data_IF_133335862216
#
_entry.id   IF_133335862216
#
_cell.length_a   1.000
_cell.length_b   1.000
_cell.length_c   1.000
_cell.angle_alpha   90.00
_cell.angle_beta   90.00
_cell.angle_gamma   90.00
#
_symmetry.space_group_name_H-M   'P 1'
#
loop_
_entity.id
_entity.type
_entity.pdbx_description
1 polymer ?
#
# COMPACT_ATOMS: atom_id res chain seq x y z
N UNK A 1 -5.86 -4.49 -22.56
CA UNK A 1 -5.00 -5.33 -22.25
C UNK A 1 -3.78 -5.19 -20.97
N UNK A 2 -3.64 -5.64 -19.93
CA UNK A 2 -2.87 -5.22 -18.82
C UNK A 2 -1.83 -5.34 -19.80
N UNK A 3 -0.82 -4.16 -19.62
CA UNK A 3 0.61 -3.82 -19.46
C UNK A 3 1.31 -4.07 -18.45
N UNK A 4 0.82 -3.05 -17.31
CA UNK A 4 1.88 -3.17 -15.77
C UNK A 4 1.27 -3.94 -14.99
N UNK A 5 2.13 -4.44 -13.91
CA UNK A 5 1.39 -4.60 -12.48
C UNK A 5 2.39 -3.88 -11.74
N UNK A 6 1.53 -3.28 -10.93
CA UNK A 6 1.64 -2.10 -9.62
C UNK A 6 1.23 -2.41 -8.11
N UNK A 7 1.79 -1.90 -7.17
CA UNK A 7 1.51 -2.03 -5.84
C UNK A 7 1.38 -0.57 -4.94
N UNK A 8 0.48 -0.29 -3.99
CA UNK A 8 0.69 0.67 -3.69
C UNK A 8 2.25 1.60 -2.80
N UNK A 9 3.01 1.03 -2.33
CA UNK A 9 4.36 1.36 -1.68
C UNK A 9 5.75 1.59 -3.05
N UNK A 10 5.31 1.00 -4.21
CA UNK A 10 5.86 1.64 -5.45
C UNK A 10 5.67 2.89 -5.96
N UNK A 11 3.92 3.18 -5.69
CA UNK A 11 3.17 4.33 -6.68
C UNK A 11 3.47 5.40 -5.30
N UNK A 12 3.58 4.87 -4.38
CA UNK A 12 3.88 6.27 -2.93
C UNK A 12 5.41 6.58 -3.43
N UNK A 13 5.77 5.74 -3.71
CA UNK A 13 7.37 6.39 -4.07
C UNK A 13 7.20 7.05 -5.42
N UNK A 14 6.73 6.94 -5.80
CA UNK A 14 6.81 7.76 -7.68
C UNK A 14 5.79 9.14 -6.73
N UNK A 15 5.07 9.19 -6.43
CA UNK A 15 4.46 10.17 -5.78
C UNK A 15 5.11 11.41 -5.72
N UNK A 16 6.25 10.88 -4.66
CA UNK A 16 7.05 11.39 -3.60
C UNK A 16 8.24 11.82 -4.67
N UNK A 17 8.67 11.07 -5.51
CA UNK A 17 9.62 11.54 -6.48
C UNK A 17 9.02 12.90 -7.47
N UNK A 18 8.01 12.48 -8.29
CA UNK A 18 7.25 13.17 -9.16
C UNK A 18 6.72 14.73 -8.22
N UNK A 19 6.45 14.79 -6.87
CA UNK A 19 6.50 16.32 -6.40
C UNK A 19 7.30 16.97 -5.84
N UNK A 20 8.82 15.97 -5.82
CA UNK A 20 10.01 16.25 -5.53
C UNK A 20 10.13 16.49 -4.06
N UNK A 21 9.46 15.77 -2.73
CA UNK A 21 8.95 15.51 -1.69
C UNK A 21 10.50 15.59 -1.01
N UNK A 22 10.59 16.81 0.10
CA UNK A 22 12.07 16.99 0.98
C UNK A 22 12.22 16.74 2.41
N UNK A 23 13.19 16.12 2.77
CA UNK A 23 13.31 16.04 4.03
C UNK A 23 13.47 17.12 4.90
N UNK A 24 13.85 17.55 6.31
CA UNK A 24 14.29 18.91 7.00
C UNK A 24 15.41 20.00 6.59
N UNK A 25 16.46 18.96 6.20
CA UNK A 25 17.24 19.54 5.65
C UNK A 25 17.28 19.63 4.19
N UNK A 26 16.32 19.43 3.46
CA UNK A 26 16.12 20.42 2.25
C UNK A 26 16.56 18.84 0.91
N UNK A 27 17.17 17.89 1.40
CA UNK A 27 17.00 16.77 0.42
C UNK A 27 15.96 15.74 0.33
N UNK A 28 15.84 15.54 -1.00
CA UNK A 28 15.15 14.40 -1.83
C UNK A 28 14.88 13.46 -1.23
N UNK A 29 13.43 13.04 -0.39
CA UNK A 29 12.81 11.74 -0.30
C UNK A 29 13.38 10.47 -1.22
N UNK A 30 13.06 10.85 -2.32
CA UNK A 30 13.10 10.05 -3.52
C UNK A 30 13.80 10.50 -4.62
N UNK A 31 14.94 10.37 -5.15
CA UNK A 31 15.67 10.30 -6.35
C UNK A 31 15.21 9.08 -7.10
N UNK A 32 15.53 9.71 -8.60
CA UNK A 32 15.11 9.10 -9.38
C UNK A 32 15.96 7.67 -9.46
N UNK A 33 17.27 7.49 -8.93
CA UNK A 33 18.38 6.72 -9.28
C UNK A 33 17.46 5.65 -7.65
N UNK A 34 16.87 6.07 -6.90
CA UNK A 34 16.52 5.29 -5.84
C UNK A 34 14.98 4.84 -6.50
N UNK A 35 14.45 5.26 -7.21
CA UNK A 35 12.61 5.27 -7.41
C UNK A 35 13.27 4.03 -8.59
N UNK A 36 14.18 3.79 -9.42
CA UNK A 36 14.46 2.87 -10.47
C UNK A 36 15.24 2.09 -9.70
N UNK A 37 16.08 1.80 -8.52
CA UNK A 37 16.35 0.58 -7.68
C UNK A 37 15.12 -0.18 -7.34
N UNK A 38 14.40 0.47 -6.63
CA UNK A 38 13.25 0.06 -6.11
C UNK A 38 12.17 -0.73 -7.09
N UNK A 39 12.05 -0.12 -8.50
CA UNK A 39 11.23 -0.54 -9.35
C UNK A 39 12.25 -1.74 -9.74
N UNK A 40 13.38 -1.81 -9.67
CA UNK A 40 14.27 -2.97 -9.93
C UNK A 40 14.33 -4.05 -9.01
N UNK A 41 13.71 -3.79 -8.25
CA UNK A 41 14.12 -4.46 -6.20
C UNK A 41 15.17 -4.75 -6.11
N UNK A 42 16.34 -3.74 -6.50
CA UNK A 42 17.14 -4.17 -5.43
C UNK A 42 17.33 -4.34 -4.21
N UNK A 43 17.37 -5.05 -3.57
CA UNK A 43 17.48 -5.17 -1.76
C UNK A 43 18.18 -3.72 -0.96
N UNK A 44 16.88 -3.52 -0.29
CA UNK A 44 16.97 -2.27 0.51
C UNK A 44 16.98 -2.78 1.95
N UNK A 45 17.72 -2.49 3.15
CA UNK A 45 18.10 -2.56 4.37
C UNK A 45 16.38 -2.33 5.01
N UNK A 46 15.75 -2.95 5.50
CA UNK A 46 14.73 -2.44 6.56
C UNK A 46 15.10 -1.93 7.66
N UNK A 47 14.29 0.15 7.63
CA UNK A 47 14.76 0.56 8.44
C UNK A 47 14.26 0.41 9.96
N UNK A 48 14.60 1.27 10.90
CA UNK A 48 14.57 0.60 12.55
C UNK A 48 12.28 1.07 12.14
N UNK A 49 12.24 1.99 11.78
CA UNK A 49 11.15 2.43 12.04
C UNK A 49 9.79 1.85 10.95
N UNK A 50 10.17 0.78 9.89
CA UNK A 50 9.39 -0.19 9.31
C UNK A 50 9.71 -1.67 9.80
N UNK A 51 10.58 -1.89 10.70
CA UNK A 51 10.20 -3.31 11.82
C UNK A 51 9.37 -2.63 12.59
N UNK A 52 9.76 -1.44 13.21
CA UNK A 52 8.94 -1.55 14.42
C UNK A 52 6.60 -1.50 13.94
N UNK A 53 6.94 -0.84 12.81
CA UNK A 53 5.09 -0.74 12.02
C UNK A 53 5.45 -2.83 11.87
N UNK A 54 6.02 -3.80 11.10
CA UNK A 54 6.34 -5.20 10.96
C UNK A 54 5.86 -5.54 12.47
N UNK A 55 6.56 -5.38 13.30
CA UNK A 55 6.38 -5.75 14.86
C UNK A 55 4.60 -5.54 15.56
N UNK A 56 4.58 -4.33 15.27
CA UNK A 56 3.44 -3.75 16.03
C UNK A 56 1.84 -4.38 15.40
N UNK A 57 2.08 -4.81 13.68
CA UNK A 57 1.16 -5.30 12.87
C UNK A 57 1.29 -6.79 13.54
N UNK A 58 2.33 -7.17 13.57
CA UNK A 58 2.35 -8.94 13.95
C UNK A 58 1.35 -8.99 16.04
N UNK A 59 1.89 -7.98 16.46
CA UNK A 59 1.58 -8.05 17.95
C UNK A 59 0.28 -7.58 17.95
N UNK A 60 -0.75 -6.90 16.86
CA UNK A 60 -1.77 -6.58 16.90
C UNK A 60 -3.02 -7.80 16.51
N UNK A 61 -2.35 -8.48 15.42
CA UNK A 61 -2.84 -9.39 15.19
C UNK A 61 -3.02 -11.04 15.64
N UNK A 62 -1.53 -11.28 16.55
CA UNK A 62 -1.34 -12.42 16.96
C UNK A 62 -1.07 -12.50 18.21
N UNK A 63 -0.97 -11.35 19.03
CA UNK A 63 -0.41 -11.10 20.18
C UNK A 63 1.16 -11.35 20.48
N UNK A 64 1.83 -12.07 19.24
CA UNK A 64 3.48 -12.17 19.73
C UNK A 64 4.25 -10.88 19.63
N UNK A 65 4.87 -10.84 20.42
CA UNK A 65 5.97 -9.15 20.82
C UNK A 65 5.06 -8.36 21.35
N UNK A 66 4.06 -8.58 21.86
CA UNK A 66 2.83 -7.15 22.63
C UNK A 66 3.72 -6.53 23.48
N UNK A 67 4.44 -7.39 24.34
CA UNK A 67 5.26 -6.63 25.39
C UNK A 67 5.91 -5.28 25.19
N UNK A 68 6.49 -5.25 23.57
CA UNK A 68 6.77 -4.01 23.03
C UNK A 68 6.52 -3.48 22.98
N UNK A 69 5.18 -3.05 23.43
CA UNK A 69 3.76 -1.77 23.04
C UNK A 69 3.24 -1.48 24.00
N UNK A 70 2.67 0.26 24.51
CA UNK A 70 1.98 0.31 24.81
C UNK A 70 0.90 -0.60 25.04
N UNK A 71 0.32 -1.77 26.25
CA UNK A 71 -0.85 -2.29 26.12
C UNK A 71 -1.58 -1.87 26.33
N UNK A 72 -2.09 -0.21 26.65
CA UNK A 72 -3.44 0.27 26.12
C UNK A 72 -3.57 0.79 25.02
N UNK A 73 -2.47 0.87 23.97
CA UNK A 73 -2.56 1.00 22.54
C UNK A 73 -2.96 -0.31 21.90
N UNK A 74 -2.38 -1.07 22.27
CA UNK A 74 -2.78 -2.51 21.54
C UNK A 74 -4.06 -2.62 21.96
N UNK A 75 -4.71 -2.38 23.39
CA UNK A 75 -5.66 -2.54 23.43
C UNK A 75 -7.04 -1.48 22.67
N UNK A 76 -6.48 -0.53 22.61
CA UNK A 76 -7.77 0.40 21.99
C UNK A 76 -7.61 0.01 20.53
N UNK A 77 -6.09 -0.36 19.65
CA UNK A 77 -6.42 -0.68 18.25
C UNK A 77 -7.67 -2.41 18.32
N UNK A 78 -6.89 -3.24 19.35
CA UNK A 78 -8.13 -4.49 19.13
C UNK A 78 -9.57 -4.05 19.12
N UNK A 79 -9.75 -3.16 20.04
CA UNK A 79 -11.16 -2.90 20.19
C UNK A 79 -11.74 -2.19 18.64
N UNK A 80 -11.23 -1.44 18.13
CA UNK A 80 -11.47 -1.43 16.36
C UNK A 80 -11.38 -2.00 15.28
N UNK A 81 -10.91 -3.34 15.24
CA UNK A 81 -11.02 -4.33 14.86
C UNK A 81 -12.26 -5.41 15.03
N UNK A 82 -13.05 -5.84 13.48
CA UNK A 82 -13.97 -6.55 13.36
C UNK A 82 -13.87 -7.86 14.77
N UNK A 83 -14.86 -8.24 14.97
CA UNK A 83 -15.12 -9.58 15.70
C UNK A 83 -14.57 -10.64 14.58
N UNK A 84 -14.89 -10.48 13.78
CA UNK A 84 -14.37 -11.89 12.49
C UNK A 84 -13.38 -11.19 11.41
N UNK A 85 -12.33 -12.01 11.49
CA UNK A 85 -11.62 -10.69 10.08
C UNK A 85 -10.68 -11.91 9.59
N UNK A 86 -10.20 -11.66 8.41
CA UNK A 86 -9.18 -12.53 7.98
C UNK A 86 -7.61 -11.24 7.77
N UNK A 87 -6.48 -11.74 7.97
CA UNK A 87 -5.44 -11.12 7.80
C UNK A 87 -4.48 -11.43 6.57
N UNK A 88 -4.20 -10.19 5.89
CA UNK A 88 -3.00 -10.45 5.28
C UNK A 88 -4.12 -10.50 3.34
N UNK A 89 -5.31 -9.98 3.26
CA UNK A 89 -5.91 -10.13 2.14
C UNK A 89 -5.68 -9.63 1.11
N UNK A 90 -5.18 -10.90 0.34
CA UNK A 90 -5.11 -10.44 -1.26
C UNK A 90 -5.91 -10.13 -2.33
N UNK A 91 -6.03 -8.31 -2.62
CA UNK A 91 -6.84 -7.96 -3.47
C UNK A 91 -5.96 -7.28 -4.35
N UNK A 92 -6.70 -7.19 -5.82
CA UNK A 92 -6.16 -6.97 -7.48
C UNK A 92 -7.50 -6.45 -7.87
N UNK A 93 -7.23 -5.07 -8.89
CA UNK A 93 -8.35 -4.45 -9.59
C UNK A 93 -7.52 -4.35 -11.06
N UNK A 94 -7.86 -3.76 -12.22
CA UNK A 94 -7.80 -3.72 -13.49
C UNK A 94 -8.09 -1.94 -13.60
N UNK A 95 -7.06 -1.55 -13.97
CA UNK A 95 -7.15 -0.13 -13.95
C UNK A 95 -6.82 0.69 -15.05
N UNK A 96 -7.55 0.77 -16.37
CA UNK A 96 -6.88 0.91 -17.29
C UNK A 96 -6.28 -0.26 -17.90
N UNK A 97 -4.62 -0.34 -18.43
CA UNK A 97 -4.06 -1.28 -18.90
C UNK A 97 -2.67 -1.76 -17.11
N UNK A 98 -3.51 -1.50 -16.26
CA UNK A 98 -2.45 -1.68 -14.97
C UNK A 98 -3.56 -2.67 -14.22
N UNK A 99 -2.56 -3.92 -14.09
CA UNK A 99 -3.18 -4.37 -12.64
C UNK A 99 -2.52 -3.89 -11.60
N UNK A 100 -3.36 -3.66 -10.07
CA UNK A 100 -2.99 -2.88 -9.28
C UNK A 100 -3.41 -4.19 -8.22
N UNK A 101 -2.18 -4.28 -7.46
CA UNK A 101 -2.38 -5.75 -6.37
C UNK A 101 -1.85 -5.20 -4.71
N UNK A 102 -2.06 -6.03 -4.22
CA UNK A 102 -1.10 -6.19 -3.05
C UNK A 102 -2.11 -6.86 -1.94
N UNK A 103 -1.21 -7.16 -0.65
CA UNK A 103 -2.04 -7.24 0.62
C UNK A 103 -2.93 -6.50 1.47
N UNK A 104 -3.78 -6.39 1.76
CA UNK A 104 -4.17 -5.39 3.08
C UNK A 104 -4.81 -6.25 4.68
N UNK A 105 -4.11 -5.68 5.55
CA UNK A 105 -3.58 -6.36 6.64
C UNK A 105 -5.23 -6.59 7.35
N UNK A 106 -6.14 -6.29 7.07
CA UNK A 106 -7.43 -6.73 7.55
C UNK A 106 -8.68 -6.70 6.72
N UNK A 107 -9.13 -7.90 7.48
CA UNK A 107 -10.89 -7.71 6.03
C UNK A 107 -12.01 -8.17 6.84
N UNK A 108 -13.05 -7.74 7.12
CA UNK A 108 -13.79 -8.07 8.29
C UNK A 108 -14.88 -7.61 8.47
N UNK A 109 -16.39 -7.94 7.99
CA UNK A 109 -17.76 -7.53 8.23
C UNK A 109 -17.43 -7.31 6.65
N UNK A 110 -18.14 -5.65 6.40
CA UNK A 110 -18.36 -4.99 5.41
C UNK A 110 -16.95 -3.90 5.33
N UNK A 111 -15.78 -4.02 5.84
CA UNK A 111 -14.70 -3.02 5.54
C UNK A 111 -13.29 -3.77 5.45
N UNK A 112 -12.66 -2.97 5.22
CA UNK A 112 -11.22 -3.29 5.01
C UNK A 112 -10.21 -2.50 5.78
N UNK A 113 -9.53 -2.45 6.73
CA UNK A 113 -8.30 -1.85 7.59
C UNK A 113 -7.36 -2.32 7.06
N UNK A 114 -6.20 -1.01 7.20
CA UNK A 114 -5.08 -1.16 7.11
C UNK A 114 -4.54 -0.24 8.40
N UNK A 115 -3.14 -0.61 8.85
CA UNK A 115 -2.12 -0.22 9.93
C UNK A 115 -1.41 0.18 9.94
N UNK A 116 -1.38 1.40 10.64
CA UNK A 116 -0.63 2.80 10.06
C UNK A 116 0.03 2.68 11.65
N UNK A 117 1.53 2.84 11.76
CA UNK A 117 2.45 2.96 12.78
C UNK A 117 2.82 4.55 12.15
N UNK A 118 2.74 5.58 13.36
CA UNK A 118 3.45 6.73 12.66
C UNK A 118 4.36 7.45 13.84
N UNK A 119 5.81 8.44 13.81
CA UNK A 119 6.02 9.38 15.25
C UNK A 119 5.11 10.11 15.61
N UNK A 120 4.37 11.03 14.95
CA UNK A 120 3.08 11.71 14.70
C UNK A 120 2.45 11.91 14.09
N UNK A 121 1.46 11.76 14.06
CA UNK A 121 -0.09 11.78 13.38
C UNK A 121 -0.71 13.38 13.30
N UNK A 122 -1.05 13.66 12.29
CA UNK A 122 -1.83 15.07 11.87
C UNK A 122 -3.11 14.74 10.60
N UNK A 123 -4.54 14.28 10.85
CA UNK A 123 -4.75 14.62 9.34
C UNK A 123 -5.26 15.56 8.52
N UNK A 124 -5.12 15.32 7.48
CA UNK A 124 -5.69 13.96 6.97
C UNK A 124 -4.61 13.62 6.42
N UNK A 125 -3.77 12.47 6.59
CA UNK A 125 -2.41 12.09 6.59
C UNK A 125 -2.39 11.02 5.21
N UNK A 126 -3.47 10.01 5.06
CA UNK A 126 -3.88 9.32 4.59
C UNK A 126 -4.75 9.53 3.12
N UNK A 127 -5.18 10.59 3.15
CA UNK A 127 -6.30 10.66 1.86
C UNK A 127 -5.98 10.71 0.96
N UNK A 128 -4.46 10.58 0.04
CA UNK A 128 -4.33 10.21 -0.90
C UNK A 128 -2.85 9.17 -0.97
N UNK A 129 -3.33 8.23 0.39
CA UNK A 129 -2.49 6.97 0.31
C UNK A 129 -2.88 6.05 -1.29
N UNK A 130 -2.00 5.20 -1.84
CA UNK A 130 -2.21 4.86 -2.79
C UNK A 130 -2.92 3.56 -2.45
N UNK A 131 -3.50 2.97 -1.19
CA UNK A 131 -3.91 2.13 -1.14
C UNK A 131 -5.13 1.91 -0.85
N UNK A 132 -5.54 2.87 -1.08
CA UNK A 132 -7.01 3.56 -1.28
C UNK A 132 -7.75 2.75 -2.35
N UNK A 133 -6.70 2.82 -3.69
CA UNK A 133 -7.10 2.17 -5.02
C UNK A 133 -7.70 0.96 -4.37
N UNK A 134 -7.47 0.05 -3.07
CA UNK A 134 -8.03 -1.46 -2.90
C UNK A 134 -9.42 -1.09 -3.37
N UNK A 135 -9.82 0.06 -2.83
CA UNK A 135 -11.76 -0.29 -2.93
C UNK A 135 -12.25 -0.51 -3.95
N UNK A 136 -11.11 -0.52 -5.37
CA UNK A 136 -11.78 -0.55 -6.51
C UNK A 136 -12.05 -2.31 -6.59
N UNK A 137 -10.98 -2.95 -5.83
CA UNK A 137 -10.76 -4.16 -6.41
C UNK A 137 -12.14 -5.04 -5.14
N UNK A 138 -12.18 -4.32 -3.69
CA UNK A 138 -12.67 -4.93 -2.76
C UNK A 138 -14.40 -4.88 -3.17
N UNK A 139 -14.81 -3.86 -4.07
CA UNK A 139 -15.85 -3.88 -4.09
C UNK A 139 -16.41 -5.20 -4.70
N UNK A 140 -15.70 -6.46 -5.16
CA UNK A 140 -15.97 -7.01 -6.29
C UNK A 140 -16.81 -8.24 -4.49
N UNK A 141 -15.89 -8.09 -3.27
CA UNK A 141 -16.47 -8.81 -2.11
C UNK A 141 -17.36 -7.77 -1.40
N UNK A 142 -18.04 -7.53 -1.69
CA UNK A 142 -19.51 -6.52 -1.27
C UNK A 142 -18.90 -5.46 -0.04
N UNK A 143 -17.06 -5.08 0.05
CA UNK A 143 -16.66 -4.05 0.96
C UNK A 143 -16.40 -2.39 -0.01
N UNK A 144 -16.82 -1.90 0.90
CA UNK A 144 -16.92 -0.21 0.63
C UNK A 144 -16.42 0.50 1.32
N UNK A 145 -15.23 -0.02 2.56
CA UNK A 145 -15.02 1.01 3.24
C UNK A 145 -13.22 0.68 3.83
N UNK A 146 -12.66 1.52 3.14
CA UNK A 146 -11.19 1.40 3.60
C UNK A 146 -11.06 2.33 5.06
N UNK A 147 -10.52 1.69 6.10
CA UNK A 147 -10.02 2.02 7.32
C UNK A 147 -8.50 2.16 7.46
N UNK A 148 -8.16 3.43 7.43
CA UNK A 148 -7.12 3.89 8.13
C UNK A 148 -6.65 3.59 9.88
N UNK A 149 -6.44 2.56 10.27
CA UNK A 149 -6.03 2.32 11.41
C UNK A 149 -5.17 2.76 12.21
N UNK A 150 -4.69 4.12 12.57
CA UNK A 150 -3.36 4.31 13.13
C UNK A 150 -3.04 4.78 14.34
N UNK A 151 -1.78 4.86 14.39
CA UNK A 151 -1.04 4.68 16.01
C UNK A 151 -0.05 5.64 16.01
N UNK A 152 0.09 6.44 16.82
CA UNK A 152 2.09 7.46 17.14
C UNK A 152 2.03 6.88 18.28
N UNK A 153 1.53 5.59 18.75
CA UNK A 153 2.12 5.41 20.33
C UNK A 153 1.42 5.83 21.41
N UNK A 154 1.01 6.89 21.44
CA UNK A 154 0.21 7.51 22.47
C UNK A 154 -1.49 7.57 22.16
N UNK A 155 -1.84 7.81 20.88
CA UNK A 155 -3.28 7.71 20.68
C UNK A 155 -3.79 6.62 19.85
N UNK A 156 -5.19 6.47 19.52
CA UNK A 156 -5.47 5.89 18.26
C UNK A 156 -6.50 6.65 17.33
N UNK A 157 -5.90 6.41 16.21
CA UNK A 157 -7.03 7.67 15.24
C UNK A 157 -7.32 6.54 14.21
N UNK A 158 -8.11 6.91 13.45
CA UNK A 158 -8.37 6.15 11.76
C UNK A 158 -9.53 7.31 10.78
N UNK A 159 -8.90 6.89 9.79
CA UNK A 159 -9.06 7.68 8.65
C UNK A 159 -10.03 6.39 7.84
N UNK A 160 -11.29 7.18 7.40
CA UNK A 160 -12.16 6.34 6.93
C UNK A 160 -12.60 6.58 5.25
N UNK A 161 -11.92 5.88 4.40
CA UNK A 161 -12.53 6.16 2.92
C UNK A 161 -13.56 4.97 2.43
N UNK A 162 -14.85 5.71 1.66
CA UNK A 162 -16.07 5.00 1.07
C UNK A 162 -15.67 5.09 -0.63
N UNK A 163 -15.75 4.13 -1.06
CA UNK A 163 -15.62 3.91 -2.14
C UNK A 163 -16.91 4.50 -3.23
N UNK A 164 -18.17 5.04 -2.71
CA UNK A 164 -19.15 5.14 -3.19
C UNK A 164 -18.20 7.10 -3.06
N UNK A 165 -18.19 7.59 -2.24
CA UNK A 165 -17.73 8.94 -1.94
C UNK A 165 -16.18 9.80 -1.98
N UNK A 166 -15.39 8.48 -2.24
CA UNK A 166 -13.97 9.00 -2.75
C UNK A 166 -13.61 9.50 -3.78
N UNK A 167 -12.89 10.32 -3.92
CA UNK A 167 -12.22 11.06 -5.35
C UNK A 167 -10.64 10.35 -5.54
N UNK A 168 -11.31 8.94 -6.54
CA UNK A 168 -10.19 8.50 -6.75
C UNK A 168 -9.22 9.36 -8.31
N UNK A 169 -9.57 10.53 -8.60
CA UNK A 169 -8.82 11.15 -9.80
C UNK A 169 -7.38 11.32 -9.64
N UNK A 170 -6.84 11.95 -8.44
CA UNK A 170 -5.43 12.19 -7.98
C UNK A 170 -4.93 11.01 -7.83
N UNK A 171 -5.24 9.70 -7.64
CA UNK A 171 -4.74 8.53 -7.52
C UNK A 171 -4.39 8.21 -8.99
N UNK A 172 -5.52 8.34 -9.49
CA UNK A 172 -5.53 7.23 -10.71
C UNK A 172 -4.74 8.09 -12.52
N UNK A 173 -4.24 10.14 -11.92
CA UNK A 173 -3.59 10.44 -12.58
C UNK A 173 -2.30 10.30 -12.29
N UNK A 174 -2.30 9.97 -11.06
CA UNK A 174 -0.87 9.93 -10.64
C UNK A 174 -0.50 8.63 -11.41
N UNK A 175 -1.47 7.55 -11.15
CA UNK A 175 -0.77 5.78 -11.97
C UNK A 175 -0.59 6.14 -13.62
N UNK A 176 -1.30 6.96 -14.46
CA UNK A 176 -0.90 7.39 -15.67
C UNK A 176 0.11 7.57 -15.82
N UNK A 177 0.44 9.07 -15.05
CA UNK A 177 2.08 9.47 -15.22
C UNK A 177 3.33 8.45 -14.92
N UNK A 178 3.26 7.42 -14.11
CA UNK A 178 3.74 6.45 -13.62
C UNK A 178 3.99 5.54 -15.04
N UNK A 179 3.01 5.14 -15.61
CA UNK A 179 3.21 4.31 -16.62
C UNK A 179 4.26 4.80 -17.83
N UNK A 180 4.20 5.96 -18.23
CA UNK A 180 4.64 7.01 -18.65
C UNK A 180 6.02 6.76 -18.26
N UNK A 181 6.31 7.52 -16.68
CA UNK A 181 7.74 7.26 -16.32
C UNK A 181 8.17 5.99 -16.56
N UNK A 182 7.85 4.78 -16.66
CA UNK A 182 7.89 3.39 -16.66
C UNK A 182 8.32 2.86 -18.50
N UNK A 183 8.06 3.99 -19.48
CA UNK A 183 8.04 3.84 -20.44
C UNK A 183 9.12 4.44 -20.78
N UNK A 184 9.65 5.77 -20.44
CA UNK A 184 10.69 6.46 -20.70
C UNK A 184 11.93 5.75 -20.24
N UNK A 185 12.02 5.42 -18.79
CA UNK A 185 12.78 4.69 -18.48
C UNK A 185 12.95 3.05 -18.48
N UNK A 186 12.50 2.72 -19.76
CA UNK A 186 12.19 1.33 -19.60
C UNK A 186 13.70 0.75 -20.32
N UNK A 187 14.82 1.07 -20.58
CA UNK A 187 16.24 0.31 -20.72
C UNK A 187 16.66 0.17 -19.87
N UNK A 188 16.31 1.17 -18.59
CA UNK A 188 17.06 1.22 -17.25
C UNK A 188 16.01 -0.14 -16.02
N UNK A 189 15.13 -0.71 -16.71
CA UNK A 189 14.44 -1.20 -16.10
C UNK A 189 15.47 -2.83 -16.52
N UNK A 190 15.28 -3.34 -15.07
CA UNK A 190 15.99 -4.91 -15.27
C UNK A 190 15.04 -5.76 -14.89
N UNK A 191 14.26 -5.53 -13.72
CA UNK A 191 12.96 -6.16 -13.40
C UNK A 191 11.72 -6.30 -13.81
N UNK A 192 11.66 -7.26 -15.28
CA UNK A 192 10.88 -7.67 -16.10
C UNK A 192 9.09 -7.77 -15.66
N UNK A 193 9.54 -8.44 -14.61
CA UNK A 193 8.25 -8.40 -13.95
C UNK A 193 6.76 -7.56 -13.59
N UNK A 194 7.33 -6.29 -13.69
CA UNK A 194 6.47 -5.10 -13.61
C UNK A 194 5.92 -4.97 -15.12
N UNK A 195 6.44 -5.40 -16.24
CA UNK A 195 5.99 -5.11 -17.14
C UNK A 195 5.07 -6.72 -16.88
N UNK A 196 3.95 -6.52 -17.48
CA UNK A 196 2.80 -7.52 -17.72
C UNK A 196 3.41 -8.06 -19.46
N UNK A 197 4.75 -8.62 -19.50
CA UNK A 197 5.21 -9.99 -20.51
C UNK A 197 4.14 -10.68 -21.11
N UNK A 198 3.13 -10.83 -21.76
CA UNK A 198 2.48 -12.08 -21.89
C UNK A 198 3.56 -12.87 -22.93
N UNK A 199 3.93 -13.66 -22.61
CA UNK A 199 4.47 -14.61 -23.19
C UNK A 199 3.56 -15.53 -23.53
N UNK A 200 3.24 -15.43 -24.87
CA UNK A 200 2.01 -16.11 -25.62
C UNK A 200 2.77 -17.53 -25.06
N UNK A 201 2.36 -18.67 -24.31
CA UNK A 201 2.67 -20.04 -24.80
C UNK A 201 2.98 -21.03 -23.75
N UNK A 202 1.93 -21.39 -23.14
CA UNK A 202 1.93 -22.67 -22.42
C UNK A 202 0.46 -23.38 -22.71
N UNK A 203 0.57 -24.27 -23.72
CA UNK A 203 -0.60 -25.37 -23.39
C UNK A 203 0.07 -26.16 -22.30
N UNK A 204 -1.55 -25.71 -21.31
CA UNK A 204 -1.50 -26.73 -20.14
C UNK A 204 -2.17 -27.89 -20.96
N UNK A 205 -1.24 -28.80 -21.33
CA UNK A 205 -2.05 -29.69 -21.58
C UNK A 205 -2.28 -30.74 -20.54
N UNK A 206 -3.42 -31.38 -20.36
CA UNK A 206 -4.54 -32.54 -20.09
C UNK A 206 -3.58 -33.90 -19.70
N UNK A 207 -2.88 -33.76 -18.55
CA UNK A 207 -2.77 -34.96 -17.80
C UNK A 207 -2.77 -34.31 -16.56
#
# INVERSE_FOLDING_TARGET
MIKYRLYPTLMQLFSWYHHELRNADGELYVTERHLLDRINRVPQPTTPAQQRGISFETALTTGRGEEQFPAPIIEAMRKQLPMRYKTQFFVRTAIKNVEFYGLIDIVGGDRAIDIKTTSRYEPPKFAHHFQTLYLLGLKSWNIKQLDYLITDFKEVYTESYHYDTYDFQPLLDELELFTDFLETHRPQITDKKIFNNAQNGLQTSLF
#
